data_IF_539867585783
#
_entry.id   IF_539867585783
#
_cell.length_a   1.000
_cell.length_b   1.000
_cell.length_c   1.000
_cell.angle_alpha   90.00
_cell.angle_beta   90.00
_cell.angle_gamma   90.00
#
_symmetry.space_group_name_H-M   'P 1'
#
loop_
_entity.id
_entity.type
_entity.pdbx_description
1 polymer ?
#
# COMPACT_ATOMS: atom_id res chain seq x y z
N UNK A 1 -14.13 8.85 -95.09
CA UNK A 1 -13.00 8.19 -95.55
C UNK A 1 -12.74 7.64 -94.08
N UNK A 2 -12.54 6.03 -94.18
CA UNK A 2 -12.24 4.94 -92.90
C UNK A 2 -10.86 5.25 -92.89
N UNK A 3 -10.82 5.16 -91.54
CA UNK A 3 -9.53 4.32 -91.13
C UNK A 3 -9.71 4.23 -89.59
N UNK A 4 -10.17 3.27 -88.82
CA UNK A 4 -9.38 1.63 -88.27
C UNK A 4 -8.59 2.23 -87.46
N UNK A 5 -9.13 1.37 -85.98
CA UNK A 5 -8.46 0.62 -84.92
C UNK A 5 -6.82 0.05 -84.46
N UNK A 6 -6.25 0.18 -83.56
CA UNK A 6 -5.04 -0.59 -83.50
C UNK A 6 -3.97 -0.32 -83.69
N UNK A 7 -2.81 -0.25 -82.72
CA UNK A 7 -2.53 -0.76 -81.41
C UNK A 7 -1.80 -0.39 -80.88
N UNK A 8 -1.70 0.08 -79.35
CA UNK A 8 -0.97 0.91 -77.63
C UNK A 8 -0.47 -0.83 -77.96
N UNK A 9 0.47 -0.57 -77.85
CA UNK A 9 1.43 -1.56 -76.79
C UNK A 9 3.17 -1.20 -77.20
N UNK A 10 3.62 -0.25 -76.04
CA UNK A 10 4.97 -0.85 -75.24
C UNK A 10 5.24 0.26 -74.76
N UNK A 11 4.73 0.52 -73.33
CA UNK A 11 5.12 0.77 -72.05
C UNK A 11 5.67 -0.14 -71.19
N UNK A 12 7.29 -0.13 -71.73
CA UNK A 12 8.36 -0.50 -71.14
C UNK A 12 7.91 -0.61 -69.17
N UNK A 13 7.53 -2.42 -69.22
CA UNK A 13 8.04 -2.96 -68.01
C UNK A 13 9.43 -2.12 -66.94
N UNK A 14 9.46 -1.50 -66.38
CA UNK A 14 10.18 -0.72 -65.39
C UNK A 14 8.99 -0.95 -64.04
N UNK A 15 9.33 -2.57 -63.58
CA UNK A 15 9.03 -3.17 -62.55
C UNK A 15 10.64 -2.69 -61.43
N UNK A 16 10.35 -1.23 -61.27
CA UNK A 16 11.63 -0.87 -60.68
C UNK A 16 11.14 -1.79 -58.65
N UNK A 17 11.56 -2.69 -58.33
CA UNK A 17 12.02 -3.56 -56.85
C UNK A 17 12.08 -2.46 -56.58
N UNK A 18 11.10 -1.50 -55.81
CA UNK A 18 11.96 -1.13 -54.64
C UNK A 18 11.65 -1.79 -54.06
N UNK A 19 12.70 -1.68 -52.64
CA UNK A 19 12.97 -2.82 -51.89
C UNK A 19 11.96 -1.89 -50.96
N UNK A 20 10.42 -1.94 -50.54
CA UNK A 20 10.32 -1.49 -49.28
C UNK A 20 10.86 -2.43 -48.02
N UNK A 21 12.04 -1.61 -48.06
CA UNK A 21 12.94 -1.42 -46.68
C UNK A 21 12.01 -1.09 -45.67
N UNK A 22 10.68 -1.59 -45.67
CA UNK A 22 10.02 -1.02 -43.77
C UNK A 22 10.92 -2.09 -42.92
N UNK A 23 12.26 -1.50 -43.12
CA UNK A 23 12.76 -1.19 -41.22
C UNK A 23 12.00 -0.51 -40.63
N UNK A 24 11.07 -1.52 -39.97
CA UNK A 24 10.83 -1.05 -38.32
C UNK A 24 11.39 0.04 -38.12
N UNK A 25 11.33 1.24 -37.50
CA UNK A 25 12.09 2.40 -36.58
C UNK A 25 12.80 1.18 -35.62
N UNK A 26 13.52 0.88 -35.40
CA UNK A 26 14.65 0.43 -34.15
C UNK A 26 14.16 1.41 -33.35
N UNK A 27 13.43 0.63 -31.98
CA UNK A 27 13.89 1.65 -30.96
C UNK A 27 15.71 2.17 -30.22
N UNK A 28 15.58 3.00 -29.66
CA UNK A 28 16.91 3.21 -29.77
C UNK A 28 17.19 2.35 -28.48
N UNK A 29 18.18 2.06 -28.23
CA UNK A 29 18.97 1.14 -26.64
C UNK A 29 18.50 1.88 -25.98
N UNK A 30 17.97 1.26 -24.88
CA UNK A 30 18.09 2.11 -23.14
C UNK A 30 19.30 2.13 -22.75
N UNK A 31 19.25 3.85 -21.94
CA UNK A 31 20.28 4.03 -21.59
C UNK A 31 20.66 3.13 -20.41
N UNK A 32 21.81 3.25 -20.06
CA UNK A 32 22.10 2.57 -18.63
C UNK A 32 21.62 2.63 -17.48
N UNK A 33 21.08 3.81 -17.19
CA UNK A 33 21.02 4.58 -16.22
C UNK A 33 19.14 3.94 -15.83
N UNK A 34 18.72 4.28 -17.37
CA UNK A 34 17.25 3.36 -17.47
C UNK A 34 17.14 1.71 -16.94
N UNK A 35 18.08 1.07 -17.54
CA UNK A 35 17.96 -0.03 -17.05
C UNK A 35 18.38 -0.02 -15.65
N UNK A 36 19.50 0.39 -15.43
CA UNK A 36 19.72 0.53 -13.37
C UNK A 36 18.34 0.78 -12.63
N UNK A 37 17.73 1.74 -13.14
CA UNK A 37 16.33 2.66 -12.54
C UNK A 37 15.20 1.67 -12.50
N UNK A 38 14.84 1.03 -13.50
CA UNK A 38 14.17 -0.54 -13.73
C UNK A 38 14.98 -1.57 -12.81
N UNK A 39 16.08 -2.12 -12.56
CA UNK A 39 16.27 -2.85 -12.25
C UNK A 39 16.06 -2.75 -10.52
N UNK A 40 16.01 -2.03 -9.81
CA UNK A 40 15.95 -1.29 -8.62
C UNK A 40 14.64 -0.92 -8.07
N UNK A 41 13.77 -0.64 -8.95
CA UNK A 41 12.35 -0.46 -7.81
C UNK A 41 11.94 -1.76 -8.51
N UNK A 42 12.24 -2.70 -10.01
CA UNK A 42 11.47 -4.08 -10.03
C UNK A 42 12.45 -5.19 -8.60
N UNK A 43 13.58 -4.85 -8.33
CA UNK A 43 13.81 -5.42 -7.16
C UNK A 43 13.15 -5.32 -6.21
N UNK A 44 13.37 -3.95 -5.69
CA UNK A 44 12.48 -3.62 -4.78
C UNK A 44 10.63 -4.68 -4.24
N UNK A 45 10.03 -4.26 -5.26
CA UNK A 45 8.92 -5.26 -5.57
C UNK A 45 8.91 -6.48 -5.87
N UNK A 46 10.26 -6.66 -6.10
CA UNK A 46 10.24 -8.55 -5.89
C UNK A 46 10.59 -9.08 -4.60
N UNK A 47 11.04 -7.46 -3.60
CA UNK A 47 11.31 -8.43 -2.31
C UNK A 47 9.61 -8.31 -1.49
N UNK A 48 8.45 -7.91 -2.01
CA UNK A 48 7.09 -7.55 -1.58
C UNK A 48 6.45 -8.79 -1.61
N UNK A 49 7.29 -9.96 -2.78
CA UNK A 49 6.43 -11.14 -3.12
C UNK A 49 6.51 -12.10 -2.22
N UNK A 50 5.43 -13.18 -1.56
CA UNK A 50 5.72 -13.77 -0.94
C UNK A 50 6.41 -15.08 -1.25
N UNK A 51 7.29 -16.00 -0.48
CA UNK A 51 7.44 -15.93 0.97
C UNK A 51 8.65 -14.54 1.00
N UNK A 52 9.47 -13.96 0.14
CA UNK A 52 10.66 -13.35 0.28
C UNK A 52 10.56 -12.14 1.15
N UNK A 53 9.70 -11.27 1.60
CA UNK A 53 9.36 -10.07 2.29
C UNK A 53 9.48 -10.82 3.85
N UNK A 54 8.99 -11.82 4.05
CA UNK A 54 9.45 -12.84 5.81
C UNK A 54 11.02 -12.36 6.23
N UNK A 55 12.07 -12.46 5.16
CA UNK A 55 13.44 -12.39 5.91
C UNK A 55 13.82 -10.62 6.15
N UNK A 56 12.98 -9.89 5.24
CA UNK A 56 12.95 -8.49 5.37
C UNK A 56 12.48 -8.02 6.77
N UNK A 57 11.15 -8.36 6.85
CA UNK A 57 10.45 -7.99 7.94
C UNK A 57 11.16 -8.61 9.30
N UNK A 58 11.76 -9.70 9.76
CA UNK A 58 12.44 -10.35 10.39
C UNK A 58 13.54 -8.76 10.87
N UNK A 59 14.27 -8.61 10.09
CA UNK A 59 14.96 -7.67 10.33
C UNK A 59 14.44 -6.04 10.68
N UNK A 60 13.59 -5.58 10.23
CA UNK A 60 13.09 -4.43 9.85
C UNK A 60 13.21 -3.46 11.11
N UNK A 61 13.60 -3.75 12.17
CA UNK A 61 14.05 -2.84 13.40
C UNK A 61 15.34 -2.72 13.76
N UNK A 62 16.25 -3.39 12.38
CA UNK A 62 17.68 -2.76 12.34
C UNK A 62 17.76 -1.58 10.98
N UNK A 63 18.43 -0.54 11.86
CA UNK A 63 19.01 0.85 10.42
C UNK A 63 19.28 0.37 9.24
N UNK A 64 19.66 -1.20 9.49
CA UNK A 64 20.12 -1.45 7.72
C UNK A 64 19.81 -2.69 7.21
N UNK A 65 19.22 -3.29 6.06
CA UNK A 65 19.21 -4.72 5.69
C UNK A 65 19.80 -5.02 4.64
N UNK A 66 21.33 -5.97 4.87
CA UNK A 66 22.36 -5.90 4.11
C UNK A 66 21.58 -6.15 2.19
N UNK A 67 20.23 -6.73 2.06
CA UNK A 67 19.79 -7.39 0.75
C UNK A 67 18.81 -5.40 -0.02
N UNK A 68 19.00 -4.75 0.88
CA UNK A 68 18.44 -3.71 0.85
C UNK A 68 18.80 -2.22 0.43
N UNK A 69 20.39 -2.59 1.00
CA UNK A 69 21.24 -1.24 0.94
C UNK A 69 21.77 -1.10 -0.44
N UNK A 70 21.56 -1.80 -1.18
CA UNK A 70 22.18 -1.67 -2.85
C UNK A 70 20.99 -0.98 -3.19
N UNK A 71 19.62 -0.82 -2.62
CA UNK A 71 18.07 -0.30 -3.53
C UNK A 71 17.95 0.78 -2.58
N UNK A 72 18.08 0.82 -1.28
CA UNK A 72 17.88 2.63 -0.90
C UNK A 72 18.58 3.10 -0.19
N UNK A 73 18.58 4.46 -0.15
CA UNK A 73 19.78 5.32 0.27
C UNK A 73 19.34 5.16 1.88
N UNK A 74 20.60 5.37 2.95
CA UNK A 74 20.11 5.20 4.38
C UNK A 74 19.42 6.56 4.55
N UNK A 75 19.30 7.74 3.88
CA UNK A 75 18.40 8.62 4.50
C UNK A 75 17.07 8.70 3.35
N UNK A 76 16.60 7.68 2.89
CA UNK A 76 15.63 7.58 2.75
C UNK A 76 14.10 8.12 2.90
N UNK A 77 13.69 8.77 2.13
CA UNK A 77 12.27 9.15 2.22
C UNK A 77 11.10 9.76 1.55
N UNK A 78 10.08 9.31 1.83
CA UNK A 78 9.02 8.95 0.75
C UNK A 78 7.34 9.38 1.21
N UNK A 79 6.69 9.05 0.77
CA UNK A 79 4.94 9.51 1.21
C UNK A 79 4.48 7.72 -0.02
N UNK A 80 4.09 6.98 0.46
CA UNK A 80 3.04 6.52 -0.14
C UNK A 80 1.53 7.57 0.34
N UNK A 81 1.00 8.46 -0.65
CA UNK A 81 -0.76 9.03 -0.50
C UNK A 81 -1.84 8.06 -0.03
N UNK A 82 -2.56 8.67 1.21
CA UNK A 82 -3.37 8.44 2.08
C UNK A 82 -2.75 7.15 2.99
N UNK A 83 -1.40 6.94 2.97
CA UNK A 83 -0.87 5.89 3.84
C UNK A 83 0.02 6.60 4.79
N UNK A 84 0.75 7.61 4.77
CA UNK A 84 1.75 8.09 5.48
C UNK A 84 2.85 9.06 4.50
N UNK A 85 3.81 9.19 5.76
CA UNK A 85 4.76 9.94 5.35
C UNK A 85 5.82 8.97 6.39
N UNK A 86 7.32 9.34 5.51
CA UNK A 86 8.18 8.30 5.51
C UNK A 86 9.74 9.19 5.79
N UNK A 87 10.20 9.14 6.97
CA UNK A 87 11.31 10.13 7.06
C UNK A 87 12.85 9.30 7.24
N UNK A 88 12.56 8.21 7.40
CA UNK A 88 13.69 7.51 7.53
C UNK A 88 13.81 6.23 7.05
N UNK A 89 15.15 5.26 6.20
CA UNK A 89 15.01 4.05 6.32
C UNK A 89 14.25 2.87 7.29
N UNK A 90 14.52 2.81 8.44
CA UNK A 90 13.09 2.26 9.25
C UNK A 90 12.17 2.17 9.16
N UNK A 91 11.41 3.32 8.53
CA UNK A 91 10.07 3.60 8.59
C UNK A 91 9.56 3.22 7.52
N UNK A 92 10.42 3.55 6.46
CA UNK A 92 10.10 3.26 4.96
C UNK A 92 10.05 2.03 4.56
N UNK A 93 10.91 0.91 5.07
CA UNK A 93 11.04 -0.83 4.72
C UNK A 93 9.97 -0.84 5.43
N UNK A 94 9.50 -0.56 6.84
CA UNK A 94 8.05 -1.35 7.32
C UNK A 94 7.27 -1.42 6.80
N UNK A 95 7.18 0.37 6.37
CA UNK A 95 5.59 -0.12 5.39
C UNK A 95 5.45 -0.66 4.27
N UNK A 96 6.66 -0.55 3.50
CA UNK A 96 7.07 -1.41 1.92
C UNK A 96 6.72 -2.72 2.56
N UNK A 97 6.86 -3.50 3.14
CA UNK A 97 7.28 -4.95 3.52
C UNK A 97 6.64 -5.30 4.33
N UNK A 98 6.07 -4.98 5.90
CA UNK A 98 5.52 -5.10 6.63
C UNK A 98 3.71 -4.70 6.33
N UNK A 99 3.27 -4.17 5.16
CA UNK A 99 1.59 -3.85 5.23
C UNK A 99 1.81 -4.53 3.29
N UNK A 100 3.12 -5.60 3.40
CA UNK A 100 2.35 -5.97 1.93
C UNK A 100 1.80 -7.43 2.38
N UNK A 101 0.40 -8.10 2.09
CA UNK A 101 -0.65 -8.95 2.10
C UNK A 101 0.43 -9.92 2.44
N UNK A 102 0.67 -11.01 3.53
CA UNK A 102 1.25 -12.02 3.82
C UNK A 102 0.39 -13.13 4.47
N UNK A 103 0.43 -14.54 4.89
CA UNK A 103 -0.05 -15.17 5.43
C UNK A 103 0.11 -14.97 6.97
N UNK A 104 -1.08 -14.42 7.70
CA UNK A 104 -0.59 -13.95 8.99
C UNK A 104 -1.63 -14.13 10.29
N UNK A 105 -2.05 -15.06 10.96
CA UNK A 105 -2.68 -15.41 12.21
C UNK A 105 -4.48 -15.61 11.09
N UNK A 106 -5.62 -14.60 11.17
CA UNK A 106 -6.27 -15.28 10.56
C UNK A 106 -6.51 -14.50 9.24
N UNK A 107 -5.46 -13.78 8.44
CA UNK A 107 -5.63 -13.32 7.35
C UNK A 107 -4.60 -14.22 6.69
N UNK A 108 -4.95 -14.86 5.52
CA UNK A 108 -4.70 -15.75 4.53
C UNK A 108 -4.71 -15.23 3.07
N UNK A 109 -3.99 -13.81 3.23
CA UNK A 109 -3.45 -13.54 1.74
C UNK A 109 -1.83 -12.96 1.31
N UNK A 110 -1.60 -13.20 0.50
CA UNK A 110 -0.14 -13.36 -0.21
C UNK A 110 -0.16 -12.49 -1.82
N UNK A 111 0.57 -11.84 -1.69
CA UNK A 111 1.33 -11.16 -2.96
C UNK A 111 1.79 -12.24 -3.73
N UNK A 112 1.91 -12.84 -4.51
CA UNK A 112 1.93 -13.91 -5.13
C UNK A 112 2.57 -13.54 -6.62
N UNK A 113 2.71 -12.01 -7.34
CA UNK A 113 3.55 -11.63 -8.29
C UNK A 113 3.13 -9.92 -8.19
N UNK A 114 4.14 -9.23 -8.67
CA UNK A 114 4.72 -7.78 -8.41
C UNK A 114 5.38 -7.62 -10.06
N UNK A 115 4.32 -7.50 -11.05
CA UNK A 115 4.61 -6.87 -12.25
C UNK A 115 4.39 -5.43 -12.48
N UNK A 116 6.12 -4.80 -12.82
CA UNK A 116 6.31 -3.48 -13.24
C UNK A 116 5.86 -2.91 -14.71
N UNK A 117 4.33 -2.91 -15.04
CA UNK A 117 3.59 -2.70 -15.77
C UNK A 117 3.78 -1.56 -16.69
N UNK A 118 4.01 -0.66 -16.10
CA UNK A 118 4.76 0.65 -16.53
C UNK A 118 5.75 0.95 -16.05
N UNK A 119 6.97 1.61 -16.63
CA UNK A 119 7.96 2.55 -16.31
C UNK A 119 8.56 3.06 -17.13
N UNK A 120 8.87 4.51 -16.84
CA UNK A 120 9.69 5.49 -17.80
C UNK A 120 11.02 6.00 -16.66
N UNK A 121 11.80 6.35 -17.43
CA UNK A 121 13.00 7.12 -16.85
C UNK A 121 13.18 7.88 -17.33
N UNK A 122 13.55 9.20 -17.86
CA UNK A 122 13.63 10.30 -18.55
C UNK A 122 15.01 11.18 -18.20
N UNK A 123 15.71 10.76 -17.03
CA UNK A 123 16.56 11.27 -16.11
C UNK A 123 17.37 10.24 -15.27
N UNK A 124 18.86 10.39 -14.91
CA UNK A 124 19.15 9.51 -14.30
C UNK A 124 18.93 9.41 -12.93
N UNK A 125 18.45 10.02 -12.28
CA UNK A 125 17.38 10.19 -11.24
C UNK A 125 16.25 10.08 -10.57
N UNK A 126 15.46 10.30 -11.93
CA UNK A 126 14.49 9.89 -11.81
C UNK A 126 13.41 8.69 -12.17
N UNK A 127 12.72 8.71 -12.03
CA UNK A 127 11.77 7.55 -12.77
C UNK A 127 10.46 7.29 -12.57
N UNK A 128 9.61 7.03 -13.27
CA UNK A 128 7.74 6.55 -12.94
C UNK A 128 7.36 5.36 -12.94
N UNK A 129 6.59 4.45 -12.44
CA UNK A 129 6.65 3.25 -12.16
C UNK A 129 4.90 3.36 -12.23
N UNK A 130 4.23 2.10 -12.91
CA UNK A 130 2.84 1.39 -12.32
C UNK A 130 2.89 -0.49 -12.39
N UNK A 131 3.16 -0.55 -10.97
CA UNK A 131 3.15 -2.09 -10.44
C UNK A 131 1.97 -2.42 -9.96
N UNK A 132 1.29 -3.58 -11.00
CA UNK A 132 0.43 -4.38 -10.64
C UNK A 132 0.83 -5.46 -9.77
N UNK A 133 0.03 -5.69 -8.43
CA UNK A 133 0.34 -6.98 -8.13
C UNK A 133 -1.09 -8.17 -8.20
N UNK A 134 -0.34 -9.58 -8.00
CA UNK A 134 -1.34 -10.42 -7.79
C UNK A 134 -1.70 -10.71 -6.47
N UNK A 135 -2.32 -10.70 -5.89
CA UNK A 135 -2.63 -10.84 -4.43
C UNK A 135 -3.66 -12.08 -4.27
N UNK A 136 -3.43 -13.83 -3.93
CA UNK A 136 -3.60 -14.68 -3.62
C UNK A 136 -4.62 -14.33 -2.26
N UNK A 137 -6.27 -14.45 -2.36
CA UNK A 137 -6.72 -15.18 -1.18
C UNK A 137 -7.48 -16.74 -0.75
N UNK A 138 -6.90 -17.41 0.49
CA UNK A 138 -7.04 -18.18 0.49
C UNK A 138 -7.33 -18.28 1.96
N UNK A 139 -8.46 -19.28 2.29
CA UNK A 139 -8.82 -19.89 3.24
C UNK A 139 -8.46 -21.29 3.91
N UNK A 140 -7.37 -21.23 5.25
CA UNK A 140 -6.60 -23.33 5.38
C UNK A 140 -7.94 -23.93 6.09
N UNK A 141 -9.24 -23.42 6.26
CA UNK A 141 -10.73 -24.32 6.62
C UNK A 141 -10.96 -24.97 5.51
N UNK A 142 -11.12 -24.13 4.28
CA UNK A 142 -11.59 -24.55 2.98
C UNK A 142 -10.85 -25.75 2.50
N UNK A 143 -11.47 -27.05 2.07
CA UNK A 143 -10.60 -28.07 1.41
C UNK A 143 -9.94 -27.27 -0.35
N UNK A 144 -8.92 -27.31 -0.62
CA UNK A 144 -7.87 -27.17 -1.78
C UNK A 144 -7.07 -26.10 -1.58
N UNK A 145 -6.51 -25.57 0.01
CA UNK A 145 -5.64 -24.60 0.11
C UNK A 145 -4.37 -24.86 -1.22
N UNK A 146 -3.69 -24.32 -1.62
CA UNK A 146 -2.90 -24.46 -2.27
C UNK A 146 -2.69 -25.38 -3.22
N UNK A 147 -4.03 -25.75 -4.32
CA UNK A 147 -4.38 -26.81 -5.04
C UNK A 147 -4.81 -25.81 -6.13
N UNK A 148 -4.07 -26.45 -7.59
CA UNK A 148 -4.08 -25.52 -8.71
C UNK A 148 -5.71 -25.51 -8.78
N UNK A 149 -5.78 -24.39 -9.66
CA UNK A 149 -7.63 -24.16 -9.44
C UNK A 149 -8.64 -23.73 -8.14
N UNK A 150 -7.98 -23.87 -7.41
CA UNK A 150 -8.85 -22.80 -6.18
C UNK A 150 -8.58 -21.85 -5.52
N UNK A 151 -7.26 -21.02 -6.55
CA UNK A 151 -7.18 -19.70 -5.89
C UNK A 151 -7.91 -18.57 -6.38
N UNK A 152 -8.95 -17.50 -5.40
CA UNK A 152 -9.13 -16.58 -5.70
C UNK A 152 -8.03 -15.89 -5.72
N UNK A 153 -8.40 -15.05 -7.02
CA UNK A 153 -7.19 -13.67 -6.73
C UNK A 153 -8.02 -12.56 -6.68
N UNK A 154 -7.31 -11.52 -6.33
CA UNK A 154 -7.12 -10.12 -6.47
C UNK A 154 -6.11 -9.32 -6.93
N UNK A 155 -6.35 -7.77 -7.24
CA UNK A 155 -5.24 -7.59 -7.88
C UNK A 155 -4.96 -6.05 -6.97
N UNK A 156 -4.33 -5.45 -7.06
CA UNK A 156 -3.50 -4.28 -6.25
C UNK A 156 -2.94 -3.50 -7.28
N UNK A 157 -2.95 -2.19 -7.58
CA UNK A 157 -1.81 -1.37 -7.92
C UNK A 157 -1.37 -0.40 -7.21
N UNK A 158 0.19 0.06 -7.79
CA UNK A 158 0.71 1.00 -7.16
C UNK A 158 1.45 2.42 -7.90
N UNK A 159 1.01 3.26 -8.25
CA UNK A 159 1.98 3.84 -9.32
C UNK A 159 2.65 5.28 -8.48
N UNK A 160 3.70 5.60 -8.95
CA UNK A 160 4.42 7.35 -8.68
C UNK A 160 5.67 7.42 -9.19
N UNK A 161 6.31 8.13 -8.45
CA UNK A 161 7.47 8.59 -8.52
C UNK A 161 8.83 8.26 -7.47
N UNK A 162 9.82 8.44 -8.35
CA UNK A 162 11.24 7.76 -7.48
C UNK A 162 12.42 8.36 -8.02
N UNK A 163 12.84 8.71 -6.90
CA UNK A 163 14.44 9.49 -6.80
C UNK A 163 15.30 8.63 -6.46
N UNK A 164 16.57 8.80 -7.41
CA UNK A 164 17.75 7.72 -6.98
C UNK A 164 19.22 9.41 -6.63
N UNK A 165 20.05 8.53 -5.79
CA UNK A 165 20.87 8.91 -5.33
C UNK A 165 21.71 8.62 -6.75
N UNK A 166 23.49 9.39 -6.03
CA UNK A 166 24.33 9.28 -6.74
C UNK A 166 24.43 7.43 -7.50
N UNK A 167 24.59 7.14 -6.26
CA UNK A 167 24.57 5.28 -6.48
C UNK A 167 23.56 4.85 -7.50
N UNK A 168 22.71 5.24 -7.57
CA UNK A 168 21.01 4.68 -8.42
C UNK A 168 20.65 4.34 -7.19
N UNK A 169 20.84 4.16 -5.79
CA UNK A 169 19.88 3.63 -4.31
C UNK A 169 18.75 4.76 -4.82
N UNK A 170 17.16 4.28 -4.52
CA UNK A 170 15.79 5.34 -4.04
C UNK A 170 16.30 6.14 -2.90
N UNK A 171 16.44 7.38 -2.69
CA UNK A 171 16.55 8.11 -1.78
C UNK A 171 15.18 9.04 -1.72
N UNK A 172 14.57 9.17 -2.33
CA UNK A 172 12.85 9.66 -2.72
C UNK A 172 11.81 8.82 -2.59
N UNK A 173 10.81 8.73 -2.51
CA UNK A 173 9.51 8.26 -3.29
C UNK A 173 8.13 8.89 -3.12
N UNK A 174 7.44 8.96 -4.00
CA UNK A 174 5.79 9.65 -3.49
C UNK A 174 5.25 8.96 -4.46
N UNK A 175 4.46 7.90 -3.61
CA UNK A 175 3.60 6.58 -4.26
C UNK A 175 2.08 6.69 -4.17
N UNK A 176 1.09 6.30 -5.27
CA UNK A 176 0.11 5.84 -4.40
C UNK A 176 -0.83 4.86 -4.99
N UNK A 177 -1.55 4.25 -4.35
CA UNK A 177 -2.71 3.23 -4.05
C UNK A 177 -3.92 3.68 -4.63
N UNK A 178 -4.35 3.73 -5.58
CA UNK A 178 -5.85 3.93 -5.98
C UNK A 178 -6.78 2.65 -5.32
N UNK A 179 -7.49 3.41 -5.03
CA UNK A 179 -8.65 1.95 -4.67
C UNK A 179 -8.56 1.21 -3.17
N UNK A 180 -7.36 1.75 -2.47
CA UNK A 180 -6.86 0.91 -1.49
C UNK A 180 -8.14 0.37 -0.60
N UNK A 181 -9.49 1.07 -0.32
CA UNK A 181 -10.52 0.95 0.60
C UNK A 181 -11.48 -0.52 -0.32
N UNK A 182 -11.65 -0.15 -1.20
CA UNK A 182 -12.21 -1.38 -2.05
C UNK A 182 -11.01 -2.53 -2.11
N UNK A 183 -9.96 -2.54 -2.08
CA UNK A 183 -9.46 -3.58 -2.16
C UNK A 183 -8.98 -4.30 -0.96
N UNK A 184 -9.13 -3.14 0.44
CA UNK A 184 -9.15 -3.88 1.97
C UNK A 184 -10.07 -4.77 1.97
N UNK A 185 -11.20 -3.80 1.33
CA UNK A 185 -12.82 -4.01 1.49
C UNK A 185 -12.85 -6.50 1.03
N UNK A 186 -12.40 -6.15 -0.16
CA UNK A 186 -12.33 -7.23 -1.03
C UNK A 186 -11.29 -8.06 -0.04
N UNK A 187 -9.84 -7.89 0.32
CA UNK A 187 -9.14 -8.89 0.94
C UNK A 187 -9.63 -9.45 2.52
N UNK A 188 -10.67 -8.53 3.17
CA UNK A 188 -11.04 -9.04 4.23
C UNK A 188 -11.96 -9.85 4.03
N UNK A 189 -12.81 -9.46 2.90
CA UNK A 189 -14.35 -10.65 2.62
C UNK A 189 -15.54 -9.64 3.44
N UNK A 190 -15.06 -8.34 4.00
CA UNK A 190 -16.11 -7.54 4.85
C UNK A 190 -16.47 -6.22 4.18
N UNK A 191 -17.99 -6.18 4.28
CA UNK A 191 -18.40 -5.14 3.88
C UNK A 191 -17.92 -4.10 5.51
N UNK A 192 -17.42 -3.28 5.09
CA UNK A 192 -16.50 -1.86 6.13
C UNK A 192 -18.00 -1.21 6.27
N UNK A 193 -18.68 -1.00 5.33
CA UNK A 193 -19.87 -0.21 5.42
C UNK A 193 -20.71 -0.51 6.28
N UNK A 194 -20.88 -1.38 6.69
CA UNK A 194 -22.21 -2.67 7.98
C UNK A 194 -21.72 -2.15 9.39
N UNK A 195 -22.10 -1.27 9.85
CA UNK A 195 -22.12 -1.34 11.48
C UNK A 195 -21.40 -2.06 12.32
N UNK A 196 -22.27 -3.42 12.13
CA UNK A 196 -22.22 -4.89 12.87
C UNK A 196 -20.13 -4.90 12.67
N UNK A 197 -19.94 -4.98 11.01
CA UNK A 197 -18.66 -5.40 11.04
C UNK A 197 -17.28 -4.35 11.25
N UNK A 198 -18.11 -2.66 11.17
CA UNK A 198 -16.85 -2.04 11.86
C UNK A 198 -16.88 -2.00 13.86
N UNK A 199 -18.16 -2.48 14.32
CA UNK A 199 -17.85 -2.84 16.06
C UNK A 199 -17.42 -4.32 16.29
N UNK A 200 -17.82 -5.06 15.00
CA UNK A 200 -16.48 -6.52 15.47
C UNK A 200 -15.12 -5.97 15.25
N UNK A 201 -14.68 -5.65 13.80
CA UNK A 201 -13.04 -5.05 13.34
C UNK A 201 -12.69 -3.71 14.79
N UNK A 202 -13.90 -3.05 15.50
CA UNK A 202 -13.07 -2.74 16.65
C UNK A 202 -13.05 -3.52 17.91
N UNK A 203 -14.02 -4.23 17.88
CA UNK A 203 -13.23 -5.06 19.15
C UNK A 203 -12.10 -6.09 19.26
N UNK A 204 -11.82 -6.68 17.66
CA UNK A 204 -10.59 -7.53 17.36
C UNK A 204 -9.45 -6.77 17.25
N UNK A 205 -9.67 -5.15 17.00
CA UNK A 205 -8.10 -4.10 17.82
C UNK A 205 -8.23 -4.17 18.95
N UNK A 206 -9.08 -3.69 20.12
CA UNK A 206 -9.14 -4.24 21.20
C UNK A 206 -8.52 -5.25 21.94
N UNK A 207 -8.75 -6.61 21.39
CA UNK A 207 -8.10 -7.66 22.18
C UNK A 207 -7.03 -7.74 21.64
N UNK A 208 -6.39 -7.24 20.03
CA UNK A 208 -5.02 -7.77 19.36
C UNK A 208 -4.31 -6.61 20.52
N UNK A 209 -4.56 -5.25 20.47
CA UNK A 209 -3.87 -4.06 21.51
C UNK A 209 -3.51 -4.80 22.73
N UNK A 210 -4.15 -5.45 23.71
CA UNK A 210 -4.56 -5.87 25.04
C UNK A 210 -3.56 -7.06 24.85
N UNK A 211 -3.04 -7.98 23.80
CA UNK A 211 -2.67 -9.09 23.66
C UNK A 211 -0.99 -8.81 23.14
N UNK A 212 -0.73 -7.52 22.23
CA UNK A 212 0.49 -7.31 21.86
C UNK A 212 1.03 -5.78 22.71
N UNK A 213 0.41 -5.09 22.72
CA UNK A 213 0.98 -4.14 23.07
C UNK A 213 0.87 -3.51 25.10
N UNK A 214 1.67 -4.35 25.25
CA UNK A 214 2.15 -5.27 27.01
C UNK A 214 3.42 -3.93 27.96
N UNK A 215 3.31 -3.60 29.10
CA UNK A 215 4.37 -3.29 29.60
C UNK A 215 4.44 -1.59 29.28
N UNK A 216 5.82 -0.99 28.76
CA UNK A 216 5.53 0.26 28.37
C UNK A 216 4.33 1.00 27.20
N UNK A 217 4.40 -0.27 26.12
CA UNK A 217 3.42 0.28 25.16
C UNK A 217 2.08 0.05 25.78
N UNK A 218 1.75 -0.87 26.98
CA UNK A 218 0.23 -0.37 27.04
C UNK A 218 -0.82 0.58 26.57
N UNK A 219 -1.67 0.91 26.17
CA UNK A 219 -2.60 1.91 25.64
C UNK A 219 -3.66 2.24 26.42
N UNK A 220 -4.29 1.15 26.71
CA UNK A 220 -5.25 0.84 27.31
C UNK A 220 -5.90 0.68 28.56
N UNK A 221 -5.75 0.63 29.79
CA UNK A 221 -6.04 0.08 31.35
C UNK A 221 -7.10 0.21 31.58
N UNK A 222 -7.76 -1.01 32.35
CA UNK A 222 -8.62 -1.10 32.74
C UNK A 222 -9.58 0.27 33.28
N UNK A 223 -10.56 0.72 33.08
CA UNK A 223 -11.35 1.69 33.65
C UNK A 223 -12.62 1.28 34.59
N UNK A 224 -12.58 1.62 35.84
CA UNK A 224 -13.43 1.07 37.47
C UNK A 224 -14.59 1.49 36.60
N UNK A 225 -15.51 0.36 37.02
CA UNK A 225 -17.45 0.73 36.72
C UNK A 225 -17.58 1.12 35.68
N UNK A 226 -16.81 0.60 34.56
CA UNK A 226 -17.32 0.79 33.10
C UNK A 226 -18.29 -0.63 32.98
N UNK A 227 -19.65 -0.50 32.44
CA UNK A 227 -20.48 -1.33 32.37
C UNK A 227 -20.76 -1.52 30.76
N UNK A 228 -21.37 -2.68 30.52
CA UNK A 228 -21.61 -3.41 29.40
C UNK A 228 -22.64 -2.40 28.91
N UNK A 229 -23.95 -2.09 29.64
CA UNK A 229 -24.75 -1.20 29.38
C UNK A 229 -24.50 0.25 29.10
N UNK A 230 -23.72 0.99 29.11
CA UNK A 230 -23.11 2.03 29.12
C UNK A 230 -22.42 2.01 28.35
N UNK A 231 -21.85 1.43 27.08
CA UNK A 231 -21.18 1.13 26.41
C UNK A 231 -22.22 1.01 25.20
N UNK A 232 -23.10 0.24 25.40
CA UNK A 232 -24.24 0.06 24.72
C UNK A 232 -25.06 1.01 24.31
N UNK A 233 -25.22 2.18 25.47
CA UNK A 233 -26.18 3.26 25.54
C UNK A 233 -25.63 4.05 24.67
N UNK A 234 -23.61 3.98 24.59
CA UNK A 234 -23.17 5.13 23.94
C UNK A 234 -22.70 4.82 22.69
N UNK A 235 -23.09 3.64 21.83
CA UNK A 235 -23.26 3.30 20.90
C UNK A 235 -24.96 3.35 19.97
N UNK A 236 -25.74 4.03 20.66
CA UNK A 236 -27.11 4.35 20.81
C UNK A 236 -27.95 2.44 20.21
N UNK A 237 -27.75 1.60 21.06
CA UNK A 237 -27.65 0.44 21.30
C UNK A 237 -28.79 0.28 22.39
N UNK A 238 -30.43 -0.32 21.77
CA UNK A 238 -30.91 -0.90 22.45
C UNK A 238 -31.08 -2.14 22.83
N UNK A 239 -30.85 -2.53 23.56
CA UNK A 239 -31.00 -4.54 24.68
C UNK A 239 -32.04 -4.59 24.16
N UNK A 240 -33.63 -3.83 24.04
CA UNK A 240 -34.14 -4.98 23.65
C UNK A 240 -34.53 -4.75 22.12
N UNK A 241 -34.21 -3.90 21.27
CA UNK A 241 -34.11 -4.12 20.18
C UNK A 241 -32.87 -4.17 19.02
N UNK A 242 -32.07 -4.64 19.25
CA UNK A 242 -30.70 -4.47 18.97
C UNK A 242 -30.40 -5.59 19.48
N UNK A 243 -30.87 -6.61 20.07
CA UNK A 243 -30.51 -8.01 20.66
C UNK A 243 -30.03 -9.01 19.46
N UNK A 244 -30.47 -9.10 18.25
CA UNK A 244 -29.34 -10.06 17.81
C UNK A 244 -27.75 -9.43 17.27
N UNK A 245 -28.14 -7.97 16.86
CA UNK A 245 -26.31 -7.43 16.66
C UNK A 245 -25.88 -7.34 18.35
N UNK A 246 -26.17 -7.03 19.40
CA UNK A 246 -25.69 -6.98 21.01
C UNK A 246 -24.68 -8.29 20.93
N UNK A 247 -26.00 -9.35 20.99
CA UNK A 247 -25.71 -11.06 20.76
C UNK A 247 -24.34 -10.88 19.69
N UNK A 248 -24.14 -10.67 18.35
CA UNK A 248 -23.45 -10.79 17.40
C UNK A 248 -21.68 -10.26 17.97
N UNK A 249 -22.28 -9.07 19.12
CA UNK A 249 -21.22 -8.10 19.61
C UNK A 249 -19.82 -8.90 20.57
N UNK A 250 -20.99 -9.47 21.17
CA UNK A 250 -20.99 -10.53 22.45
C UNK A 250 -19.60 -9.85 23.32
N UNK A 251 -19.99 -8.74 23.77
CA UNK A 251 -19.28 -7.71 24.91
C UNK A 251 -19.16 -8.16 26.03
N UNK A 252 -19.82 -9.11 26.21
CA UNK A 252 -19.80 -9.91 27.75
C UNK A 252 -18.36 -10.45 27.76
N UNK A 253 -17.91 -11.27 26.55
CA UNK A 253 -16.47 -11.99 26.51
C UNK A 253 -14.91 -11.09 26.62
N UNK A 254 -15.50 -9.62 26.78
CA UNK A 254 -14.17 -9.16 27.01
C UNK A 254 -13.77 -8.87 28.39
N UNK A 255 -12.03 -8.80 28.45
CA UNK A 255 -12.29 -7.96 29.67
C UNK A 255 -12.01 -6.83 30.01
N UNK A 256 -11.75 -6.23 31.06
CA UNK A 256 -12.19 -4.89 31.29
C UNK A 256 -10.96 -4.19 30.42
N UNK A 257 -9.92 -4.16 30.06
CA UNK A 257 -9.01 -3.47 29.70
C UNK A 257 -9.43 -3.50 27.89
N UNK A 258 -9.98 -4.40 27.53
CA UNK A 258 -10.52 -5.03 26.15
C UNK A 258 -11.80 -3.82 26.23
N UNK A 259 -12.94 -4.00 26.98
CA UNK A 259 -13.85 -3.48 27.04
C UNK A 259 -13.85 -1.40 27.06
N UNK A 260 -13.11 -1.08 27.49
CA UNK A 260 -12.09 0.21 27.87
C UNK A 260 -11.74 0.80 26.44
N UNK A 261 -10.67 -0.15 25.83
CA UNK A 261 -10.45 0.05 24.31
C UNK A 261 -11.36 0.07 23.72
N UNK A 262 -12.50 -0.81 23.83
CA UNK A 262 -13.66 -0.96 22.54
C UNK A 262 -14.63 0.58 22.85
N UNK A 263 -14.78 0.80 24.05
CA UNK A 263 -16.02 2.20 24.51
C UNK A 263 -14.79 3.45 23.95
N UNK A 264 -13.64 3.42 23.95
CA UNK A 264 -13.14 4.58 23.21
C UNK A 264 -12.93 4.51 21.83
N UNK A 265 -12.80 3.61 21.33
CA UNK A 265 -12.61 3.06 19.98
C UNK A 265 -13.60 3.42 19.18
N UNK A 266 -14.78 2.74 19.47
CA UNK A 266 -16.25 2.75 19.27
C UNK A 266 -16.85 4.07 18.92
N UNK A 267 -16.45 5.43 19.49
CA UNK A 267 -16.14 6.39 19.57
C UNK A 267 -15.87 7.34 18.55
N UNK A 268 -14.84 7.09 18.31
CA UNK A 268 -14.45 7.24 16.84
C UNK A 268 -14.88 7.21 15.45
N UNK A 269 -14.63 7.56 14.28
CA UNK A 269 -15.08 7.60 12.85
C UNK A 269 -14.49 6.38 12.78
N UNK A 270 -14.76 5.00 11.84
CA UNK A 270 -14.38 3.91 11.74
C UNK A 270 -13.35 4.01 10.38
N UNK A 271 -13.41 4.89 9.64
CA UNK A 271 -12.93 5.24 8.71
C UNK A 271 -12.65 4.66 7.36
N UNK A 272 -11.71 4.61 6.42
CA UNK A 272 -11.63 4.28 5.19
C UNK A 272 -10.04 3.78 5.09
N UNK A 273 -10.02 3.03 4.42
CA UNK A 273 -8.34 2.72 4.09
C UNK A 273 -7.89 4.09 2.71
N UNK A 274 -8.60 4.93 2.33
CA UNK A 274 -8.01 5.53 2.09
C UNK A 274 -7.59 7.30 2.65
N UNK A 275 -7.72 6.91 3.88
CA UNK A 275 -7.67 7.97 4.40
C UNK A 275 -6.17 7.77 5.99
N UNK A 276 -5.56 6.64 6.03
CA UNK A 276 -4.68 5.83 7.01
C UNK A 276 -3.86 6.82 7.98
N UNK A 277 -4.06 8.06 7.48
CA UNK A 277 -3.10 9.08 8.55
C UNK A 277 -4.37 9.87 9.88
N UNK A 278 -5.68 9.57 9.67
CA UNK A 278 -7.16 10.25 10.18
C UNK A 278 -6.80 9.74 11.89
N UNK A 279 -7.57 10.22 12.02
CA UNK A 279 -8.24 9.86 14.12
C UNK A 279 -9.29 8.53 13.63
N UNK A 280 -9.16 7.78 12.96
CA UNK A 280 -9.98 6.66 12.59
C UNK A 280 -9.55 5.33 13.22
N UNK A 281 -10.64 4.42 12.92
CA UNK A 281 -10.53 2.96 13.53
C UNK A 281 -9.31 2.46 12.32
N UNK A 282 -9.50 2.75 11.43
CA UNK A 282 -9.43 1.91 10.14
C UNK A 282 -7.28 2.35 10.14
N UNK A 283 -7.22 3.48 10.60
CA UNK A 283 -5.85 4.13 10.98
C UNK A 283 -5.03 3.03 12.04
N UNK A 284 -5.70 2.86 13.23
CA UNK A 284 -5.21 1.92 14.30
C UNK A 284 -5.75 -0.11 13.56
N UNK A 285 -6.33 -0.03 12.87
CA UNK A 285 -5.84 -1.47 12.56
C UNK A 285 -4.40 -1.58 11.59
N UNK A 286 -4.06 -0.22 10.86
CA UNK A 286 -3.13 -0.93 10.40
C UNK A 286 -1.71 -0.48 11.51
N UNK A 287 -1.27 0.30 11.84
CA UNK A 287 -1.11 0.24 13.10
C UNK A 287 -0.84 -0.91 14.28
N UNK A 288 -1.95 -1.68 14.68
CA UNK A 288 -2.16 -2.94 14.99
C UNK A 288 -1.31 -3.89 14.37
N UNK A 289 -1.12 -4.09 13.03
CA UNK A 289 -0.73 -5.03 12.34
C UNK A 289 0.73 -4.58 12.39
N UNK A 290 1.10 -3.10 12.10
CA UNK A 290 2.72 -3.28 12.23
C UNK A 290 3.42 -3.11 13.76
N UNK A 291 2.58 -3.16 14.52
CA UNK A 291 2.91 -3.69 16.03
C UNK A 291 2.93 -5.41 16.43
N UNK A 292 2.81 -5.91 15.61
CA UNK A 292 2.96 -7.58 15.28
C UNK A 292 4.76 -7.51 14.84
N UNK A 293 4.98 -6.60 13.95
CA UNK A 293 6.47 -6.50 13.62
C UNK A 293 7.68 -5.66 14.60
N UNK A 294 7.23 -4.42 14.87
CA UNK A 294 8.04 -3.03 15.55
C UNK A 294 6.71 -2.63 17.09
N UNK A 295 6.56 -2.98 17.89
CA UNK A 295 5.61 -2.73 19.22
C UNK A 295 5.99 -1.48 19.51
N UNK A 296 6.84 -1.48 19.42
CA UNK A 296 7.79 -0.28 20.57
C UNK A 296 7.54 1.15 19.82
N UNK A 297 7.46 1.02 18.25
CA UNK A 297 7.01 2.08 17.43
C UNK A 297 5.30 2.39 17.08
N UNK A 298 5.04 0.90 16.75
CA UNK A 298 3.42 1.05 16.62
C UNK A 298 2.26 0.94 17.76
N UNK A 299 2.51 0.22 18.93
CA UNK A 299 1.56 0.64 19.80
C UNK A 299 1.23 1.71 20.29
N UNK A 300 2.14 3.15 20.72
CA UNK A 300 0.96 4.23 20.79
C UNK A 300 0.62 4.56 19.84
N UNK A 301 0.06 4.38 18.54
CA UNK A 301 -0.49 4.83 17.13
C UNK A 301 -1.93 4.28 17.34
N UNK A 302 -2.01 2.65 18.10
CA UNK A 302 -3.10 1.87 18.02
C UNK A 302 -3.74 2.58 19.58
N UNK A 303 -3.28 3.39 20.28
CA UNK A 303 -4.02 3.72 21.73
C UNK A 303 -4.89 5.15 21.40
N UNK A 304 -5.54 5.55 22.70
CA UNK A 304 -7.24 6.82 21.99
C UNK A 304 -6.58 7.55 21.46
N UNK A 305 -5.45 8.29 22.12
CA UNK A 305 -4.68 9.43 20.98
C UNK A 305 -3.94 9.14 19.84
N UNK A 306 -3.83 8.35 19.46
CA UNK A 306 -3.16 7.81 17.98
C UNK A 306 -1.20 8.11 17.91
N UNK A 307 -1.32 8.83 18.79
CA UNK A 307 0.48 8.28 19.58
C UNK A 307 1.05 9.49 18.16
N UNK A 308 0.10 10.67 17.35
CA UNK A 308 0.43 11.11 16.63
C UNK A 308 0.41 11.09 15.16
N UNK A 309 0.43 9.51 14.89
CA UNK A 309 -0.25 9.04 13.75
C UNK A 309 -1.41 9.22 12.80
N UNK A 310 -2.13 8.03 13.84
CA UNK A 310 -3.90 8.71 13.79
C UNK A 310 -4.45 9.55 14.16
N UNK A 311 -4.30 10.96 13.96
CA UNK A 311 -4.52 12.08 13.78
C UNK A 311 -5.04 13.26 13.06
N UNK A 312 -5.84 13.37 13.29
CA UNK A 312 -6.41 14.56 11.98
C UNK A 312 -5.00 15.66 11.80
N UNK A 313 -4.97 15.60 10.34
CA UNK A 313 -4.25 16.97 9.59
C UNK A 313 -4.99 17.76 8.72
N UNK A 314 -4.69 18.72 8.28
CA UNK A 314 -4.57 19.79 7.44
C UNK A 314 -4.52 18.94 6.25
N UNK A 315 -5.36 19.12 5.22
CA UNK A 315 -5.03 18.44 4.29
C UNK A 315 -4.26 19.33 3.41
N UNK A 316 -3.70 20.09 3.05
CA UNK A 316 -3.10 20.90 2.94
C UNK A 316 -1.21 20.87 3.13
N UNK A 317 -1.50 20.17 4.54
CA UNK A 317 -0.54 20.03 5.05
C UNK A 317 0.27 18.72 4.54
N UNK A 318 -0.75 17.60 4.09
CA UNK A 318 0.29 16.40 3.80
C UNK A 318 0.48 16.66 2.15
N UNK A 319 -0.72 17.25 1.43
CA UNK A 319 -0.70 17.37 0.02
C UNK A 319 0.46 18.13 -0.40
N UNK A 320 0.63 18.77 -0.12
CA UNK A 320 1.50 20.35 -0.56
C UNK A 320 2.50 20.99 0.31
N UNK A 321 3.18 20.31 1.38
CA UNK A 321 4.03 20.78 2.08
C UNK A 321 5.74 19.35 1.78
N UNK A 322 5.41 19.30 0.30
CA UNK A 322 6.70 18.55 -0.06
C UNK A 322 8.23 19.20 0.55
N UNK A 323 8.26 20.13 -0.01
CA UNK A 323 9.48 20.63 1.34
C UNK A 323 10.04 20.01 2.46
N UNK A 324 8.86 19.99 3.31
CA UNK A 324 9.20 19.33 4.72
C UNK A 324 9.66 17.64 4.49
N UNK A 325 9.31 17.16 3.74
CA UNK A 325 9.56 15.74 3.06
C UNK A 325 10.30 15.30 1.65
N UNK A 326 10.75 16.16 0.94
CA UNK A 326 11.28 15.54 0.09
C UNK A 326 12.40 17.01 0.09
N UNK A 327 12.68 17.44 0.84
CA UNK A 327 13.72 18.90 1.03
C UNK A 327 13.67 19.76 -0.18
N UNK A 328 12.50 19.79 -1.16
CA UNK A 328 12.03 20.57 -2.23
C UNK A 328 10.91 20.19 -3.01
N UNK A 329 10.22 21.33 -3.57
CA UNK A 329 8.58 21.15 -4.03
C UNK A 329 9.33 20.33 -5.65
N UNK A 330 10.63 20.16 -6.18
CA UNK A 330 11.02 19.93 -7.10
C UNK A 330 11.45 18.79 -7.60
N UNK A 331 11.77 17.73 -6.21
CA UNK A 331 12.44 16.72 -6.01
C UNK A 331 12.49 15.70 -7.33
N UNK A 332 11.31 15.51 -8.11
CA UNK A 332 11.06 14.44 -9.19
C UNK A 332 10.58 15.15 -10.28
N UNK A 333 11.02 16.66 -10.82
CA UNK A 333 11.34 17.04 -11.86
C UNK A 333 13.13 17.13 -12.35
N UNK A 334 12.86 16.49 -13.59
CA UNK A 334 14.19 16.18 -14.28
C UNK A 334 15.05 18.33 -14.39
N UNK A 335 16.00 18.28 -14.58
CA UNK A 335 16.65 19.67 -14.42
C UNK A 335 16.45 19.79 -16.03
N UNK A 336 16.23 18.96 -16.60
CA UNK A 336 16.46 19.66 -18.24
C UNK A 336 14.95 19.98 -18.96
N UNK A 337 14.13 19.89 -18.03
CA UNK A 337 12.95 20.89 -17.85
C UNK A 337 12.37 21.73 -17.12
N UNK A 338 13.45 22.43 -16.76
CA UNK A 338 13.69 23.62 -16.14
C UNK A 338 13.40 24.76 -16.89
N UNK A 339 13.96 24.42 -17.88
CA UNK A 339 14.09 25.45 -18.98
C UNK A 339 12.79 25.78 -20.10
N UNK A 340 12.24 24.83 -19.93
CA UNK A 340 10.94 24.91 -20.51
C UNK A 340 9.61 25.70 -19.93
N UNK A 341 10.03 25.95 -18.97
CA UNK A 341 8.87 26.87 -17.89
C UNK A 341 8.97 27.94 -17.69
N UNK A 342 8.88 28.69 -19.08
CA UNK A 342 9.02 30.28 -19.63
C UNK A 342 7.97 30.86 -19.52
#
# INVERSE_FOLDING_TARGET
>A
MRFSFATLDLVVLLSTWLPLSSALPTLPPLADYQIRNFHTINKIYQFTVYPRQEAIIAQVTNDSIPELEPLFSPTVSGRIQEIGNFTNFRHSIEYFFGLAPRPQGSMYSAIVEAELTQFSSDHPSIAASTVNFKVALDNPSKPGFGAPGTRTYTYLKQTGFWHFDEHGRVDYYDLYIPALNEFATILNGADFNSKLVQLLATKQICQGAQKLCKGKNTQYHPQIGLQIGAVLNALGLSPLLDLPLINQLGLGSLNLGELTCFAKLSAKSFGTFDKLWADTVTCRIVHLMLAEVDPDDHCEHVGPTGGGKCVEYPYYDRQFKDNTLFGDTRRFRSASYSSLST
#
